data_IF_016537233218
#
_entry.id   IF_016537233218
#
_cell.length_a   1.000
_cell.length_b   1.000
_cell.length_c   1.000
_cell.angle_alpha   90.00
_cell.angle_beta   90.00
_cell.angle_gamma   90.00
#
_symmetry.space_group_name_H-M   'P 1'
#
loop_
_entity.id
_entity.type
_entity.pdbx_description
1 polymer ?
#
# COMPACT_ATOMS: atom_id res chain seq x y z
N UNK A 1 -27.43 -5.81 6.10
CA UNK A 1 -27.16 -4.46 5.68
C UNK A 1 -26.05 -4.04 5.27
N UNK A 2 -25.51 -4.13 4.25
CA UNK A 2 -24.21 -4.00 3.73
C UNK A 2 -23.44 -1.89 4.20
N UNK A 3 -22.50 -2.10 5.06
CA UNK A 3 -22.13 -1.32 5.18
C UNK A 3 -21.26 -0.31 4.06
N UNK A 4 -22.21 0.63 3.72
CA UNK A 4 -21.64 1.82 2.18
C UNK A 4 -20.92 2.69 2.41
N UNK A 5 -19.57 2.35 2.03
CA UNK A 5 -18.37 3.52 3.20
C UNK A 5 -18.61 4.81 2.16
N UNK A 6 -19.08 4.48 0.94
CA UNK A 6 -18.86 5.65 -0.09
C UNK A 6 -20.80 5.79 -0.67
N UNK A 7 -22.15 6.15 0.22
CA UNK A 7 -23.05 6.07 -0.36
C UNK A 7 -23.97 6.74 -1.01
N UNK A 8 -22.93 7.64 -2.02
CA UNK A 8 -23.16 8.53 -3.04
C UNK A 8 -22.49 7.58 -4.67
N UNK A 9 -21.77 6.72 -4.23
CA UNK A 9 -21.38 5.92 -6.17
C UNK A 9 -21.65 4.47 -5.37
N UNK A 10 -21.64 3.50 -6.63
CA UNK A 10 -22.03 1.99 -6.83
C UNK A 10 -20.87 1.81 -6.30
N UNK A 11 -20.30 0.60 -5.29
CA UNK A 11 -19.43 -0.06 -4.59
C UNK A 11 -18.38 -0.89 -5.53
N UNK A 12 -18.56 -0.95 -7.09
CA UNK A 12 -18.31 -1.48 -7.81
C UNK A 12 -17.25 -0.20 -8.55
N UNK A 13 -17.97 1.14 -8.97
CA UNK A 13 -17.28 1.69 -8.94
C UNK A 13 -15.90 2.93 -7.92
N UNK A 14 -16.22 2.53 -6.40
CA UNK A 14 -15.95 2.96 -5.56
C UNK A 14 -14.48 2.18 -5.11
N UNK A 15 -14.16 0.53 -5.55
CA UNK A 15 -13.52 0.08 -5.46
C UNK A 15 -12.19 0.35 -7.16
N UNK A 16 -12.90 0.29 -8.16
CA UNK A 16 -12.04 0.93 -9.21
C UNK A 16 -11.46 2.06 -9.12
N UNK A 17 -12.05 3.23 -8.52
CA UNK A 17 -11.44 4.33 -8.46
C UNK A 17 -10.12 4.53 -7.32
N UNK A 18 -9.91 3.53 -6.39
CA UNK A 18 -9.78 3.48 -5.17
C UNK A 18 -8.22 2.77 -5.85
N UNK A 19 -8.32 1.34 -6.66
CA UNK A 19 -7.16 0.78 -7.47
C UNK A 19 -6.87 1.42 -8.30
N UNK A 20 -7.26 2.25 -9.03
CA UNK A 20 -6.88 3.60 -10.07
C UNK A 20 -5.69 4.34 -9.27
N UNK A 21 -6.46 5.09 -7.94
CA UNK A 21 -5.24 6.06 -7.23
C UNK A 21 -4.33 5.24 -6.94
N UNK A 22 -4.21 4.25 -6.72
CA UNK A 22 -3.16 3.44 -5.84
C UNK A 22 -2.25 3.40 -7.11
N UNK A 23 -2.94 2.71 -8.05
CA UNK A 23 -1.98 2.58 -9.27
C UNK A 23 -1.28 3.32 -9.40
N UNK A 24 -1.79 5.23 -9.45
CA UNK A 24 -1.05 6.29 -9.96
C UNK A 24 -0.04 6.49 -8.85
N UNK A 25 -0.19 6.70 -8.11
CA UNK A 25 0.25 6.62 -6.85
C UNK A 25 1.64 5.51 -6.69
N UNK A 26 1.50 4.96 -6.83
CA UNK A 26 2.09 3.54 -6.79
C UNK A 26 3.48 4.01 -8.01
N UNK A 27 3.10 3.69 -9.20
CA UNK A 27 3.65 4.59 -10.67
C UNK A 27 4.63 5.63 -9.82
N UNK A 28 4.39 6.66 -9.45
CA UNK A 28 4.68 7.99 -8.77
C UNK A 28 6.10 7.40 -7.65
N UNK A 29 5.50 7.02 -6.83
CA UNK A 29 6.62 6.30 -5.83
C UNK A 29 7.80 5.77 -6.63
N UNK A 30 7.13 4.25 -7.55
CA UNK A 30 8.29 4.01 -8.16
C UNK A 30 9.06 4.96 -8.92
N UNK A 31 8.95 5.80 -9.27
CA UNK A 31 9.96 6.55 -10.55
C UNK A 31 10.40 7.25 -9.55
N UNK A 32 9.62 7.76 -8.29
CA UNK A 32 11.03 9.02 -7.63
C UNK A 32 11.70 7.81 -6.84
N UNK A 33 11.43 6.94 -6.35
CA UNK A 33 12.28 5.96 -6.23
C UNK A 33 13.74 6.09 -6.62
N UNK A 34 12.93 5.29 -8.13
CA UNK A 34 14.35 5.21 -8.83
C UNK A 34 14.93 6.14 -8.99
N UNK A 35 14.96 7.65 -9.44
CA UNK A 35 15.46 8.75 -9.23
C UNK A 35 16.58 8.99 -8.52
N UNK A 36 15.70 8.66 -7.03
CA UNK A 36 16.58 8.39 -6.13
C UNK A 36 17.54 7.94 -5.62
N UNK A 37 17.39 6.53 -6.20
CA UNK A 37 18.39 5.67 -6.89
C UNK A 37 19.63 5.35 -7.37
N UNK A 38 18.73 6.52 -8.11
CA UNK A 38 20.18 6.91 -9.56
C UNK A 38 21.05 7.74 -8.72
N UNK A 39 20.59 8.18 -8.14
CA UNK A 39 21.39 9.37 -7.35
C UNK A 39 21.92 9.63 -6.57
N UNK A 40 21.60 8.71 -5.71
CA UNK A 40 22.59 7.88 -4.76
C UNK A 40 23.43 7.28 -4.71
N UNK A 41 23.31 6.44 -6.45
CA UNK A 41 24.35 5.61 -6.84
C UNK A 41 25.34 6.47 -7.70
N UNK A 42 25.30 7.47 -8.13
CA UNK A 42 25.95 8.50 -8.58
C UNK A 42 27.16 9.46 -7.89
N UNK A 43 26.35 9.44 -6.75
CA UNK A 43 26.95 10.97 -5.84
C UNK A 43 28.05 10.40 -5.30
N UNK A 44 29.53 11.15 -5.83
CA UNK A 44 31.08 10.86 -6.05
C UNK A 44 30.99 10.32 -4.61
N UNK A 45 32.23 9.47 -4.25
CA UNK A 45 32.43 9.08 -2.57
C UNK A 45 33.19 9.79 -1.68
N UNK A 46 33.32 11.06 -2.25
CA UNK A 46 34.17 12.51 -1.60
C UNK A 46 34.16 12.40 -0.49
N UNK A 47 35.13 11.49 0.62
CA UNK A 47 35.36 12.01 1.66
C UNK A 47 35.27 12.57 3.19
N UNK A 48 33.59 12.91 3.05
CA UNK A 48 32.30 13.05 4.24
C UNK A 48 31.19 12.17 4.44
N UNK A 49 31.08 11.21 3.72
CA UNK A 49 30.01 10.21 4.28
C UNK A 49 30.57 9.25 3.97
N UNK A 50 30.17 8.56 5.12
CA UNK A 50 30.46 7.31 5.92
C UNK A 50 30.02 6.46 4.92
N UNK A 51 31.21 5.22 4.49
CA UNK A 51 30.44 4.54 3.25
C UNK A 51 29.51 3.48 3.34
N UNK A 52 29.63 2.89 4.75
CA UNK A 52 28.44 2.19 5.60
C UNK A 52 27.19 3.04 5.23
N UNK A 53 27.04 4.28 5.92
CA UNK A 53 25.60 4.68 5.84
C UNK A 53 25.43 5.10 4.21
N UNK A 54 26.21 5.25 3.04
CA UNK A 54 25.41 5.10 1.18
C UNK A 54 25.03 3.91 1.53
N UNK A 55 25.65 3.01 2.07
CA UNK A 55 25.50 1.11 1.85
C UNK A 55 23.91 0.84 2.31
N UNK A 56 23.69 1.56 3.50
CA UNK A 56 22.62 1.26 3.70
C UNK A 56 21.76 1.93 3.77
N UNK A 57 21.59 2.83 3.60
CA UNK A 57 20.34 3.97 2.81
C UNK A 57 20.24 3.40 0.90
N UNK A 58 21.04 2.75 0.34
CA UNK A 58 20.64 2.27 -1.10
C UNK A 58 20.17 1.06 -0.93
N UNK A 59 20.17 -0.07 0.31
CA UNK A 59 19.35 -1.02 0.67
C UNK A 59 18.72 -0.76 1.28
N UNK A 60 17.99 0.45 2.23
CA UNK A 60 17.02 0.99 2.58
C UNK A 60 15.71 1.17 0.79
N UNK A 61 16.32 1.59 0.26
CA UNK A 61 15.70 2.35 -0.85
C UNK A 61 15.06 1.24 -1.62
N UNK A 62 15.79 0.03 -2.14
CA UNK A 62 16.00 -0.92 -2.94
C UNK A 62 14.91 -1.68 -2.05
N UNK A 63 14.99 -1.67 -0.65
CA UNK A 63 14.01 -2.68 -0.59
C UNK A 63 12.48 -1.91 0.02
N UNK A 64 12.41 -0.65 -0.07
CA UNK A 64 11.24 0.60 -0.40
C UNK A 64 10.55 0.40 -1.68
N UNK A 65 11.48 0.48 -2.97
CA UNK A 65 11.76 0.13 -4.02
C UNK A 65 10.73 -1.35 -4.45
N UNK A 66 11.03 -2.14 -3.90
CA UNK A 66 10.16 -3.22 -4.21
C UNK A 66 9.08 -3.69 -3.71
N UNK A 67 8.87 -3.40 -2.56
CA UNK A 67 7.60 -2.61 -1.83
C UNK A 67 6.44 -2.25 -2.61
N UNK A 68 7.06 -0.68 -3.17
CA UNK A 68 6.54 0.22 -4.03
C UNK A 68 6.26 -0.74 -5.21
N UNK A 69 6.63 -1.68 -6.03
CA UNK A 69 6.09 -2.33 -7.27
C UNK A 69 5.14 -3.92 -6.51
N UNK A 70 5.33 -3.98 -5.32
CA UNK A 70 4.76 -5.17 -5.11
C UNK A 70 3.10 -4.99 -4.59
N UNK A 71 3.00 -3.46 -4.08
CA UNK A 71 1.99 -2.58 -3.48
C UNK A 71 1.50 -2.01 -5.30
N UNK A 72 1.86 -1.55 -6.07
CA UNK A 72 1.41 -1.66 -7.19
C UNK A 72 1.02 -2.47 -7.74
N UNK A 73 1.51 -3.70 -7.93
CA UNK A 73 1.12 -4.96 -8.48
C UNK A 73 -0.25 -5.78 -7.70
N UNK A 74 -0.41 -5.31 -6.49
CA UNK A 74 -1.86 -5.90 -5.24
C UNK A 74 -2.88 -4.85 -6.01
N UNK A 75 -2.55 -3.57 -6.51
CA UNK A 75 -3.21 -2.58 -6.52
C UNK A 75 -3.97 -3.16 -8.31
N UNK A 76 -3.08 -3.58 -9.30
CA UNK A 76 -3.56 -3.83 -10.55
C UNK A 76 -4.44 -5.10 -10.21
N UNK A 77 -4.21 -6.14 -9.68
CA UNK A 77 -4.50 -7.54 -8.78
C UNK A 77 -5.81 -7.07 -8.49
N UNK A 78 -6.11 -6.11 -7.76
CA UNK A 78 -7.65 -6.14 -7.24
C UNK A 78 -8.51 -5.20 -8.32
N UNK A 79 -8.50 -4.69 -8.84
CA UNK A 79 -8.90 -3.90 -10.52
C UNK A 79 -9.02 -4.95 -11.50
N UNK A 80 -8.11 -5.91 -11.93
CA UNK A 80 -8.55 -6.90 -12.74
C UNK A 80 -9.42 -7.88 -12.06
N UNK A 81 -9.61 -8.37 -10.68
CA UNK A 81 -10.62 -8.71 -9.94
C UNK A 81 -11.52 -7.97 -9.60
N UNK A 82 -11.79 -7.21 -9.62
CA UNK A 82 -12.97 -6.17 -9.85
C UNK A 82 -13.85 -6.31 -10.45
N UNK A 83 -12.96 -5.91 -12.02
CA UNK A 83 -13.58 -5.71 -13.25
C UNK A 83 -14.03 -7.45 -13.31
N UNK A 84 -13.52 -8.73 -13.51
CA UNK A 84 -14.37 -9.97 -13.32
C UNK A 84 -15.02 -10.47 -12.25
N UNK A 85 -15.33 -9.79 -11.32
CA UNK A 85 -16.57 -9.70 -9.88
C UNK A 85 -16.04 -11.51 -9.81
N UNK A 86 -14.73 -11.72 -9.65
CA UNK A 86 -14.00 -12.63 -8.98
C UNK A 86 -13.91 -12.73 -7.24
N UNK A 87 -14.91 -13.07 -6.33
CA UNK A 87 -15.23 -12.63 -5.51
C UNK A 87 -14.03 -13.43 -4.08
N UNK A 88 -12.96 -14.63 -4.83
CA UNK A 88 -12.07 -15.71 -4.29
C UNK A 88 -10.91 -14.99 -4.32
N UNK A 89 -10.56 -13.84 -5.14
CA UNK A 89 -9.61 -13.13 -5.38
C UNK A 89 -9.31 -12.06 -5.10
N UNK A 90 -10.61 -11.15 -5.10
CA UNK A 90 -10.82 -10.23 -4.02
C UNK A 90 -10.30 -10.36 -2.35
N UNK A 91 -11.00 -11.61 -2.37
CA UNK A 91 -11.14 -11.45 -0.59
C UNK A 91 -9.21 -12.28 -0.80
N UNK A 92 -8.47 -13.49 -1.12
CA UNK A 92 -7.16 -13.46 -1.37
C UNK A 92 -6.81 -11.66 -0.86
N UNK A 93 -6.87 -11.12 -1.94
CA UNK A 93 -6.44 -9.50 -1.95
C UNK A 93 -6.55 -8.90 -0.56
N UNK A 94 -7.50 -8.71 -0.14
CA UNK A 94 -7.83 -8.30 1.28
C UNK A 94 -6.95 -9.00 2.64
N UNK A 95 -7.16 -10.57 2.67
CA UNK A 95 -5.92 -11.34 3.54
C UNK A 95 -4.95 -10.63 3.20
N UNK A 96 -4.25 -10.85 2.26
CA UNK A 96 -2.77 -10.51 2.01
C UNK A 96 -2.64 -8.74 2.69
N UNK A 97 -3.38 -7.91 1.73
CA UNK A 97 -3.17 -6.75 2.50
C UNK A 97 -3.35 -6.77 3.96
N UNK A 98 -4.65 -6.80 4.68
CA UNK A 98 -4.71 -7.07 6.19
C UNK A 98 -3.60 -7.81 7.09
N UNK A 99 -2.61 -9.10 6.39
CA UNK A 99 -1.25 -8.85 6.70
C UNK A 99 -0.28 -7.98 6.98
N UNK A 100 0.10 -7.44 5.77
CA UNK A 100 0.54 -6.51 5.90
C UNK A 100 0.17 -4.86 6.24
N UNK A 101 -0.96 -4.79 6.53
CA UNK A 101 -1.44 -3.89 7.50
C UNK A 101 -1.09 -4.37 8.84
N UNK A 102 -1.40 -5.28 9.22
CA UNK A 102 -0.80 -5.81 10.88
C UNK A 102 0.83 -5.35 10.92
N UNK A 103 1.43 -6.22 9.90
CA UNK A 103 3.06 -5.41 9.86
C UNK A 103 3.22 -4.44 10.16
N UNK A 104 2.69 -3.23 9.91
CA UNK A 104 2.98 -2.21 9.29
C UNK A 104 2.07 -1.54 10.97
N UNK A 105 1.23 -2.04 11.54
CA UNK A 105 0.90 -1.33 12.48
C UNK A 105 1.89 -1.67 13.84
N UNK A 106 2.50 -2.51 13.66
CA UNK A 106 3.45 -3.26 14.75
C UNK A 106 4.45 -2.79 14.59
N UNK A 107 5.32 -1.94 13.82
CA UNK A 107 6.16 -1.29 13.69
C UNK A 107 6.23 -0.19 14.15
N UNK A 108 5.64 1.01 14.31
CA UNK A 108 5.08 1.97 15.00
C UNK A 108 5.29 1.93 16.49
N UNK A 109 4.21 0.75 16.84
CA UNK A 109 3.45 0.17 18.31
C UNK A 109 5.10 -0.08 18.85
N UNK A 110 6.41 -1.07 18.51
CA UNK A 110 7.03 -1.34 18.56
C UNK A 110 8.01 0.13 19.07
N UNK A 111 8.02 0.97 18.14
CA UNK A 111 8.86 2.54 18.53
C UNK A 111 8.29 3.33 19.24
N UNK A 112 6.96 3.33 19.77
CA UNK A 112 6.06 4.39 20.99
C UNK A 112 6.69 3.63 22.52
N UNK A 113 6.69 1.76 22.33
CA UNK A 113 6.95 1.06 23.49
C UNK A 113 8.45 1.48 23.77
N UNK A 114 9.39 1.89 22.55
CA UNK A 114 10.65 1.73 22.81
C UNK A 114 11.53 3.48 23.17
N UNK A 115 9.72 4.55 22.74
CA UNK A 115 10.23 5.71 23.48
C UNK A 115 11.36 6.46 22.04
N UNK A 116 11.29 5.68 21.15
CA UNK A 116 12.37 6.42 19.97
C UNK A 116 11.17 7.27 18.46
N UNK A 117 10.57 8.62 18.31
CA UNK A 117 9.68 8.58 17.64
C UNK A 117 10.18 8.98 16.45
N UNK A 118 10.24 8.76 15.61
CA UNK A 118 10.86 8.83 14.09
C UNK A 118 9.71 10.04 13.39
N UNK A 119 10.48 10.33 12.42
CA UNK A 119 9.77 11.08 11.43
C UNK A 119 8.91 9.74 10.36
N UNK A 120 9.88 8.80 10.55
CA UNK A 120 8.73 7.41 9.48
C UNK A 120 7.52 7.12 9.90
N UNK A 121 6.84 7.66 11.23
CA UNK A 121 6.14 7.64 12.33
C UNK A 121 5.17 8.43 11.23
N UNK A 122 4.94 10.00 10.61
CA UNK A 122 4.41 10.85 10.52
C UNK A 122 3.79 10.75 8.78
N UNK A 123 4.05 9.77 8.09
CA UNK A 123 3.85 9.06 7.09
C UNK A 123 2.56 7.52 6.80
N UNK A 124 3.39 7.19 8.38
CA UNK A 124 2.28 5.25 8.52
C UNK A 124 1.19 6.30 9.04
N UNK A 125 1.15 7.33 10.47
CA UNK A 125 -0.27 7.94 10.18
C UNK A 125 -1.22 8.53 9.49
N UNK A 126 -1.00 8.74 7.61
CA UNK A 126 -1.83 8.40 7.06
C UNK A 126 -2.40 7.55 6.29
N UNK A 127 -1.23 6.62 5.89
CA UNK A 127 -0.90 5.38 5.02
C UNK A 127 -1.90 4.65 5.60
N UNK A 128 -2.18 4.02 7.40
CA UNK A 128 -2.59 3.25 8.20
C UNK A 128 -4.37 3.33 7.89
N UNK A 129 -4.67 4.30 8.26
CA UNK A 129 -6.06 4.37 8.08
C UNK A 129 -6.73 4.85 6.40
N UNK A 130 -6.05 4.93 5.66
CA UNK A 130 -6.10 5.13 4.47
C UNK A 130 -6.23 3.07 3.69
N UNK A 131 -5.37 3.08 3.90
CA UNK A 131 -5.77 1.41 3.96
C UNK A 131 -6.43 0.52 4.96
N UNK A 132 -6.93 1.11 5.74
CA UNK A 132 -8.12 0.41 6.43
C UNK A 132 -9.17 0.74 5.85
N UNK A 133 -9.32 2.09 5.62
CA UNK A 133 -10.87 2.36 4.36
C UNK A 133 -10.84 1.69 3.61
N UNK A 134 -9.75 1.17 2.41
CA UNK A 134 -9.61 0.48 1.19
C UNK A 134 -10.14 -0.85 1.52
N UNK A 135 -9.53 -1.49 2.54
CA UNK A 135 -10.17 -2.80 3.08
C UNK A 135 -11.23 -2.68 3.33
N UNK A 136 -12.27 -1.85 4.24
CA UNK A 136 -13.57 -1.77 4.27
C UNK A 136 -14.26 -1.87 3.21
N UNK A 137 -13.98 -0.75 1.97
CA UNK A 137 -14.71 -0.82 0.71
C UNK A 137 -14.60 -1.99 0.27
N UNK A 138 -13.35 -3.02 -0.08
CA UNK A 138 -13.48 -3.83 -0.45
C UNK A 138 -14.05 -4.39 -0.41
N UNK A 139 -14.29 -5.05 1.20
CA UNK A 139 -15.08 -5.91 1.97
C UNK A 139 -16.23 -5.59 1.68
N UNK A 140 -16.81 -4.49 1.97
CA UNK A 140 -18.50 -4.26 1.58
C UNK A 140 -18.60 -4.25 0.00
N UNK A 141 -17.68 -4.29 -1.01
CA UNK A 141 -18.04 -4.67 -2.43
C UNK A 141 -18.06 -6.66 -2.55
N UNK A 142 -17.25 -6.80 -1.90
CA UNK A 142 -17.00 -8.65 -1.87
C UNK A 142 -18.32 -9.28 -1.23
N UNK A 143 -19.02 -8.73 -0.22
CA UNK A 143 -20.27 -9.03 0.89
C UNK A 143 -21.22 -8.82 -0.18
N UNK A 144 -21.40 -7.34 -0.78
CA UNK A 144 -22.28 -7.02 -1.71
C UNK A 144 -22.58 -8.19 -3.01
N UNK A 145 -21.34 -8.70 -3.32
CA UNK A 145 -21.78 -9.54 -4.94
C UNK A 145 -21.93 -10.88 -4.01
N UNK A 146 -21.71 -11.54 -3.26
CA UNK A 146 -22.45 -12.32 -2.56
C UNK A 146 -23.89 -13.11 -2.11
N UNK A 147 -24.41 -11.45 -1.44
CA UNK A 147 -25.25 -11.34 -1.52
C UNK A 147 -26.27 -11.48 -2.61
N UNK A 148 -26.08 -10.69 -3.58
CA UNK A 148 -26.56 -10.67 -4.76
C UNK A 148 -26.61 -12.41 -6.42
N UNK A 149 -25.45 -13.00 -5.43
CA UNK A 149 -25.11 -14.32 -6.03
C UNK A 149 -26.44 -15.50 -5.17
N UNK A 150 -26.79 -15.16 -4.22
CA UNK A 150 -27.85 -16.28 -2.76
C UNK A 150 -29.20 -16.09 -3.62
N UNK A 151 -29.72 -14.66 -4.42
CA UNK A 151 -31.24 -14.27 -5.12
C UNK A 151 -30.93 -14.70 -6.47
#
# INVERSE_FOLDING_TARGET
MAFNPCPRMPLRKGVKVLAIANIIFGVFCVVMLTVFLVLASLQPTDDEFKPDLKVILIVILTFYFLFAIFETGMSVFLLISTNNRNTKRCNIWLVITGIILGFAILGPFSQMVFGKASYESVWLIGWIPYKIYECLVVFSFVKHINETNEE
#
